data_IF_502195134785
#
_entry.id   IF_502195134785
#
_cell.length_a   1.000
_cell.length_b   1.000
_cell.length_c   1.000
_cell.angle_alpha   90.00
_cell.angle_beta   90.00
_cell.angle_gamma   90.00
#
_symmetry.space_group_name_H-M   'P 1'
#
loop_
_entity.id
_entity.type
_entity.pdbx_description
1 polymer ?
#
# COMPACT_ATOMS: atom_id res chain seq x y z
N UNK A 1 5.10 0.65 3.79
CA UNK A 1 3.81 -0.10 2.67
C UNK A 1 2.85 1.14 2.56
N UNK A 2 2.31 1.13 1.91
CA UNK A 2 1.47 2.82 0.97
C UNK A 2 0.67 1.46 0.56
N UNK A 3 0.44 0.89 -0.43
CA UNK A 3 -0.54 0.42 -1.67
C UNK A 3 -1.26 -0.97 -0.17
N UNK A 4 -0.32 -1.25 0.11
CA UNK A 4 -1.08 -2.64 1.30
C UNK A 4 -2.10 -2.08 2.23
N UNK A 5 -1.77 -0.80 2.68
CA UNK A 5 -2.38 -0.03 3.27
C UNK A 5 -3.63 0.40 3.07
N UNK A 6 -4.04 0.40 1.49
CA UNK A 6 -5.10 0.79 1.06
C UNK A 6 -6.00 -0.26 0.35
N UNK A 7 -4.98 -1.76 0.45
CA UNK A 7 -5.64 -3.00 0.14
C UNK A 7 -6.31 -3.38 1.37
N UNK A 8 -6.02 -3.12 2.87
CA UNK A 8 -6.59 -3.62 3.95
C UNK A 8 -7.74 -2.69 4.11
N UNK A 9 -7.70 -1.33 4.13
CA UNK A 9 -8.64 -0.55 4.22
C UNK A 9 -10.11 -0.60 3.37
N UNK A 10 -9.53 -1.54 1.66
CA UNK A 10 -10.85 -1.69 1.27
C UNK A 10 -11.11 -3.08 1.54
N UNK A 11 -10.42 -3.87 1.80
CA UNK A 11 -10.92 -5.26 1.86
C UNK A 11 -11.79 -5.46 3.24
N UNK A 12 -11.08 -4.58 4.04
CA UNK A 12 -12.51 -4.69 5.24
C UNK A 12 -13.65 -3.80 5.00
N UNK A 13 -13.96 -3.28 3.98
CA UNK A 13 -14.95 -2.84 3.41
C UNK A 13 -15.58 -3.50 2.61
N UNK A 14 -15.55 -4.45 1.86
CA UNK A 14 -15.38 -5.77 1.02
C UNK A 14 -15.77 -4.99 -0.42
N UNK A 15 -14.68 -3.95 -0.57
CA UNK A 15 -14.87 -2.89 -1.47
C UNK A 15 -13.52 -3.65 -2.72
N UNK A 16 -12.61 -4.29 -2.60
CA UNK A 16 -11.64 -4.82 -2.70
C UNK A 16 -11.22 -4.03 -4.92
N UNK A 17 -12.87 -4.47 -4.92
CA UNK A 17 -12.86 -4.63 -7.10
C UNK A 17 -12.46 -3.10 -6.86
N UNK A 18 -12.75 -1.56 -6.27
CA UNK A 18 -12.58 -0.89 -6.32
C UNK A 18 -10.73 0.16 -6.16
N UNK A 19 -10.27 -0.95 -5.60
CA UNK A 19 -9.25 -0.61 -5.67
C UNK A 19 -7.86 -0.05 -6.25
N UNK A 20 -8.49 -0.48 -7.32
CA UNK A 20 -7.41 -0.30 -8.72
C UNK A 20 -8.07 1.02 -9.19
N UNK A 21 -9.30 1.40 -9.11
CA UNK A 21 -9.51 2.88 -9.76
C UNK A 21 -9.42 4.13 -8.77
N UNK A 22 -8.97 3.76 -7.44
CA UNK A 22 -8.86 4.47 -6.27
C UNK A 22 -7.43 4.57 -6.96
N UNK A 23 -6.85 3.55 -6.68
CA UNK A 23 -4.95 3.36 -6.25
C UNK A 23 -4.14 3.78 -7.70
N UNK A 24 -4.95 3.73 -8.93
CA UNK A 24 -4.54 4.01 -10.15
C UNK A 24 -4.82 4.33 -11.28
N UNK A 25 -6.29 4.51 -11.05
CA UNK A 25 -7.01 5.45 -12.90
C UNK A 25 -7.16 6.70 -12.32
N UNK A 26 -8.24 7.08 -11.06
CA UNK A 26 -8.26 8.47 -10.82
C UNK A 26 -7.84 9.87 -10.80
N UNK A 27 -6.77 9.40 -9.74
CA UNK A 27 -5.64 10.14 -10.01
C UNK A 27 -4.80 10.94 -11.25
N UNK A 28 -4.83 9.79 -11.90
CA UNK A 28 -3.92 10.20 -13.56
C UNK A 28 -5.14 10.74 -14.53
N UNK A 29 -6.36 10.43 -14.16
CA UNK A 29 -7.26 11.06 -14.83
C UNK A 29 -7.54 12.47 -14.37
N UNK A 30 -7.78 12.65 -13.38
CA UNK A 30 -8.20 13.89 -12.63
C UNK A 30 -7.05 15.16 -13.04
N UNK A 31 -5.38 14.80 -13.22
CA UNK A 31 -4.26 15.18 -13.57
C UNK A 31 -4.23 15.10 -14.84
N UNK A 32 -5.35 14.82 -15.72
CA UNK A 32 -4.47 14.76 -17.13
C UNK A 32 -3.34 13.81 -17.50
N UNK A 33 -2.69 12.58 -16.60
CA UNK A 33 -1.82 12.33 -17.00
C UNK A 33 -1.91 10.98 -17.14
N UNK A 34 -1.39 10.35 -18.44
CA UNK A 34 -1.10 9.31 -18.86
C UNK A 34 -1.32 7.70 -17.38
N UNK A 35 -2.15 6.76 -17.66
CA UNK A 35 -2.23 5.44 -16.94
C UNK A 35 -0.96 4.94 -16.70
N UNK A 36 -0.98 4.54 -15.92
CA UNK A 36 0.49 3.24 -15.37
C UNK A 36 0.02 2.25 -16.43
N UNK A 37 1.39 1.60 -16.90
CA UNK A 37 0.82 0.18 -17.75
C UNK A 37 1.85 -0.76 -16.86
N UNK A 38 2.44 -0.44 -15.90
CA UNK A 38 2.90 -1.64 -15.13
C UNK A 38 2.29 -2.02 -14.28
N UNK A 39 2.29 -3.32 -13.61
CA UNK A 39 1.17 -4.20 -12.65
C UNK A 39 2.01 -4.54 -11.96
N UNK A 40 1.74 -4.50 -10.50
CA UNK A 40 1.91 -5.17 -9.37
C UNK A 40 0.60 -5.88 -8.68
N UNK A 41 1.27 -6.91 -8.05
CA UNK A 41 0.50 -7.99 -7.49
C UNK A 41 0.30 -7.82 -5.86
N UNK A 42 -0.56 -7.76 -5.49
CA UNK A 42 -0.49 -8.36 -4.05
C UNK A 42 -1.25 -9.11 -3.46
N UNK A 43 -0.24 -9.99 -2.45
CA UNK A 43 -0.58 -11.18 -1.81
C UNK A 43 -1.15 -10.44 -0.57
N UNK A 44 -2.65 -11.67 -0.51
CA UNK A 44 -3.20 -11.84 0.73
C UNK A 44 -2.28 -12.87 1.95
N UNK A 45 -1.04 -12.51 2.46
CA UNK A 45 -0.02 -12.75 2.95
C UNK A 45 -0.07 -11.99 4.62
N UNK A 46 0.14 -12.46 5.56
CA UNK A 46 0.75 -11.86 7.02
C UNK A 46 1.65 -11.11 7.34
N UNK A 47 2.38 -10.54 7.48
CA UNK A 47 3.60 -9.48 7.73
C UNK A 47 3.38 -9.03 8.91
N UNK A 48 4.00 -8.53 9.72
CA UNK A 48 4.65 -7.63 10.76
C UNK A 48 5.45 -6.39 10.11
N UNK A 49 4.62 -5.09 10.29
CA UNK A 49 5.34 -3.67 9.63
C UNK A 49 6.45 -3.24 10.72
N UNK A 50 7.53 -3.16 10.29
CA UNK A 50 8.94 -2.84 11.18
C UNK A 50 8.54 -1.21 12.29
N UNK A 51 8.78 -1.81 13.58
CA UNK A 51 8.73 -0.76 14.65
C UNK A 51 9.70 0.59 14.12
N UNK A 52 10.60 0.57 13.09
CA UNK A 52 11.13 2.00 12.31
C UNK A 52 11.99 1.17 10.95
N UNK A 53 11.91 2.31 10.17
CA UNK A 53 13.00 2.14 9.29
C UNK A 53 13.99 3.27 9.39
N UNK A 54 15.60 3.12 9.15
CA UNK A 54 16.36 3.44 9.46
C UNK A 54 16.44 4.57 8.05
N UNK A 55 16.67 5.60 8.32
CA UNK A 55 16.50 6.81 7.29
C UNK A 55 17.84 7.33 7.46
N UNK A 56 18.96 7.51 7.98
CA UNK A 56 20.15 7.90 8.20
C UNK A 56 20.80 6.77 9.64
N UNK A 57 21.87 7.02 9.28
CA UNK A 57 22.65 6.80 10.99
C UNK A 57 21.89 6.88 11.85
N UNK A 58 21.55 8.27 12.35
CA UNK A 58 21.71 8.48 13.90
C UNK A 58 19.90 8.73 13.39
N UNK A 59 19.00 8.67 12.17
CA UNK A 59 17.86 8.97 12.05
C UNK A 59 16.68 8.07 11.70
N UNK A 60 15.49 7.84 12.12
CA UNK A 60 14.83 6.86 12.26
C UNK A 60 13.35 7.38 12.04
N UNK A 61 12.39 6.78 11.45
CA UNK A 61 11.20 7.09 10.72
C UNK A 61 10.39 5.53 11.52
N UNK A 62 9.20 6.07 12.44
CA UNK A 62 8.41 5.01 12.76
C UNK A 62 7.17 4.95 11.48
N UNK A 63 6.56 3.84 10.95
CA UNK A 63 5.83 4.20 10.39
C UNK A 63 4.53 4.16 10.94
N UNK A 64 3.56 4.46 9.76
CA UNK A 64 2.07 4.09 9.98
C UNK A 64 1.81 2.96 10.34
N UNK A 65 1.61 2.08 11.75
CA UNK A 65 1.24 0.79 11.86
C UNK A 65 2.33 0.13 12.75
N UNK A 66 3.19 0.91 12.67
CA UNK A 66 4.70 0.26 13.28
C UNK A 66 4.33 -1.14 14.44
N UNK A 67 5.02 -2.08 14.60
CA UNK A 67 4.79 -3.14 15.12
C UNK A 67 3.31 -4.28 15.17
N UNK A 68 2.61 -3.93 14.22
CA UNK A 68 1.24 -4.46 13.75
C UNK A 68 1.27 -5.35 12.92
N UNK A 69 0.03 -6.37 12.37
CA UNK A 69 0.24 -7.74 11.22
C UNK A 69 -0.47 -6.33 10.10
N UNK A 70 -0.17 -6.65 8.55
CA UNK A 70 -1.02 -6.10 7.66
C UNK A 70 -0.96 -7.82 6.99
N UNK A 71 -2.51 -7.66 6.70
CA UNK A 71 -2.94 -9.08 5.84
C UNK A 71 -2.83 -9.08 4.37
N UNK A 72 -2.05 -7.68 3.94
CA UNK A 72 -1.89 -7.95 2.42
C UNK A 72 -0.28 -7.12 2.16
N UNK A 73 0.65 -7.71 1.54
CA UNK A 73 1.57 -7.52 1.27
C UNK A 73 1.69 -7.74 -0.59
N UNK A 74 2.98 -5.95 -0.91
CA UNK A 74 3.29 -6.38 -2.15
C UNK A 74 4.02 -7.63 -2.47
N UNK A 75 4.13 -7.92 -3.79
CA UNK A 75 5.18 -9.09 -4.47
C UNK A 75 5.93 -8.27 -4.64
N UNK A 76 7.41 -9.00 -4.26
CA UNK A 76 8.47 -8.56 -4.82
C UNK A 76 9.15 -8.90 -6.26
#
# INVERSE_FOLDING_TARGET
AAIELYAEAFDKAGALDKLEGFASFYGADFYQLPRNTQQITLEKTDWQVPEYYPVTEKEQLTPLKAGEILHWKLQA
#
